data_IF_487850885968
#
_entry.id   IF_487850885968
#
_cell.length_a   1.000
_cell.length_b   1.000
_cell.length_c   1.000
_cell.angle_alpha   90.00
_cell.angle_beta   90.00
_cell.angle_gamma   90.00
#
_symmetry.space_group_name_H-M   'P 1'
#
loop_
_entity.id
_entity.type
_entity.pdbx_description
1 polymer ?
#
# COMPACT_ATOMS: atom_id res chain seq x y z
N UNK A 1 -90.45 -4.03 -35.74
CA UNK A 1 -89.59 -3.24 -34.42
C UNK A 1 -88.60 -3.65 -33.01
N UNK A 2 -87.56 -3.68 -32.95
CA UNK A 2 -87.00 -4.32 -31.74
C UNK A 2 -86.82 -2.88 -30.99
N UNK A 3 -87.42 -2.68 -29.48
CA UNK A 3 -86.66 -2.05 -28.93
C UNK A 3 -85.63 -2.01 -27.85
N UNK A 4 -84.82 -0.87 -27.76
CA UNK A 4 -83.49 -0.80 -27.26
C UNK A 4 -84.16 -0.49 -25.73
N UNK A 5 -84.13 -1.10 -25.06
CA UNK A 5 -83.80 -1.30 -23.95
C UNK A 5 -82.72 -0.37 -23.01
N UNK A 6 -82.85 1.37 -22.60
CA UNK A 6 -81.97 1.94 -22.07
C UNK A 6 -81.50 1.42 -20.84
N UNK A 7 -80.58 1.32 -20.32
CA UNK A 7 -80.14 0.94 -18.92
C UNK A 7 -79.93 2.04 -18.19
N UNK A 8 -80.87 2.47 -17.13
CA UNK A 8 -80.25 3.58 -16.83
C UNK A 8 -79.68 3.43 -15.41
N UNK A 9 -78.35 2.70 -14.65
CA UNK A 9 -77.80 2.26 -13.44
C UNK A 9 -77.19 4.06 -13.01
N UNK A 10 -77.62 4.54 -12.09
CA UNK A 10 -77.00 5.27 -11.57
C UNK A 10 -75.63 4.43 -10.33
N UNK A 11 -74.79 5.20 -10.29
CA UNK A 11 -73.29 4.94 -9.57
C UNK A 11 -73.48 4.32 -8.16
N UNK A 12 -73.13 3.27 -7.46
CA UNK A 12 -73.63 2.92 -6.09
C UNK A 12 -72.95 3.57 -5.21
N UNK A 13 -73.25 4.00 -4.37
CA UNK A 13 -72.00 4.82 -3.13
C UNK A 13 -71.06 3.72 -3.08
N UNK A 14 -71.20 2.45 -2.51
CA UNK A 14 -70.38 1.23 -2.22
C UNK A 14 -69.22 1.42 -3.41
N UNK A 15 -69.85 2.00 -4.97
CA UNK A 15 -68.78 1.24 -5.99
C UNK A 15 -67.86 2.94 -6.07
N UNK A 16 -68.04 3.52 -5.32
CA UNK A 16 -67.35 4.82 -5.08
C UNK A 16 -66.63 4.79 -4.06
N UNK A 17 -66.77 4.39 -3.11
CA UNK A 17 -66.27 3.95 -1.79
C UNK A 17 -65.17 3.08 -2.50
N UNK A 18 -65.47 1.92 -2.99
CA UNK A 18 -64.25 0.92 -3.16
C UNK A 18 -63.72 1.65 -4.33
N UNK A 19 -63.77 2.14 -5.23
CA UNK A 19 -63.09 2.92 -6.16
C UNK A 19 -61.63 4.22 -5.71
N UNK A 20 -62.19 4.75 -4.81
CA UNK A 20 -61.65 5.91 -4.09
C UNK A 20 -60.55 4.75 -2.72
N UNK A 21 -61.34 4.03 -2.43
CA UNK A 21 -60.57 2.71 -1.81
C UNK A 21 -58.94 2.44 -2.16
N UNK A 22 -59.52 1.82 -3.34
CA UNK A 22 -58.12 1.19 -4.42
C UNK A 22 -57.43 2.27 -4.97
N UNK A 23 -57.96 3.28 -5.02
CA UNK A 23 -56.66 4.39 -5.47
C UNK A 23 -55.84 4.68 -4.44
N UNK A 24 -56.52 4.95 -3.01
CA UNK A 24 -55.63 5.50 -1.95
C UNK A 24 -54.81 4.10 -1.40
N UNK A 25 -54.91 3.06 -2.17
CA UNK A 25 -54.38 1.68 -1.46
C UNK A 25 -52.76 2.06 -2.58
N UNK A 26 -53.61 2.55 -3.91
CA UNK A 26 -52.54 2.65 -4.86
C UNK A 26 -51.59 3.42 -4.84
N UNK A 27 -52.11 4.48 -4.37
CA UNK A 27 -50.82 5.81 -3.89
C UNK A 27 -49.98 5.71 -3.01
N UNK A 28 -50.61 4.90 -1.41
CA UNK A 28 -50.37 4.46 -0.63
C UNK A 28 -49.00 3.87 -0.99
N UNK A 29 -48.93 2.52 -1.51
CA UNK A 29 -47.65 1.95 -2.33
C UNK A 29 -46.95 1.84 -3.21
N UNK A 30 -47.41 3.26 -3.90
CA UNK A 30 -46.31 4.12 -4.86
C UNK A 30 -45.65 5.07 -4.36
N UNK A 31 -46.01 5.69 -3.35
CA UNK A 31 -45.11 6.25 -2.24
C UNK A 31 -44.29 5.87 -1.47
N UNK A 32 -44.51 4.59 -0.58
CA UNK A 32 -43.68 3.64 -0.65
C UNK A 32 -42.33 2.92 -1.08
N UNK A 33 -42.66 2.94 -2.58
CA UNK A 33 -42.18 2.44 -3.37
C UNK A 33 -40.96 3.19 -3.34
N UNK A 34 -41.60 4.75 -3.57
CA UNK A 34 -40.61 5.99 -4.01
C UNK A 34 -39.16 6.15 -2.97
N UNK A 35 -40.32 5.72 -1.77
CA UNK A 35 -39.17 6.09 -0.26
C UNK A 35 -38.25 5.24 -0.32
N UNK A 36 -38.66 3.29 -0.71
CA UNK A 36 -37.58 2.18 -0.62
C UNK A 36 -36.96 2.67 -1.68
N UNK A 37 -36.79 2.94 -3.08
CA UNK A 37 -35.88 3.63 -3.67
C UNK A 37 -35.01 4.05 -3.69
N UNK A 38 -35.52 5.72 -3.15
CA UNK A 38 -34.25 6.55 -3.17
C UNK A 38 -33.62 6.05 -1.60
N UNK A 39 -34.16 5.19 -0.13
CA UNK A 39 -33.49 4.91 0.24
C UNK A 39 -32.20 3.83 -0.03
N UNK A 40 -32.45 3.01 -1.07
CA UNK A 40 -31.62 1.88 -1.47
C UNK A 40 -30.88 2.61 -2.22
N UNK A 41 -30.90 3.50 -3.31
CA UNK A 41 -30.45 4.49 -4.32
C UNK A 41 -29.33 5.24 -3.11
N UNK A 42 -29.14 5.65 -2.35
CA UNK A 42 -28.61 6.80 -1.21
C UNK A 42 -27.66 5.66 -1.04
N UNK A 43 -27.74 4.67 -0.58
CA UNK A 43 -27.63 3.65 0.58
C UNK A 43 -26.53 2.88 -0.38
N UNK A 44 -26.61 2.94 -1.72
CA UNK A 44 -25.85 2.40 -2.72
C UNK A 44 -24.57 3.16 -3.24
N UNK A 45 -25.41 4.48 -3.13
CA UNK A 45 -24.19 5.50 -3.85
C UNK A 45 -22.85 5.86 -2.47
N UNK A 46 -23.61 5.70 -1.19
CA UNK A 46 -22.27 6.07 -0.30
C UNK A 46 -21.44 4.82 -0.09
N UNK A 47 -21.67 3.72 -0.99
CA UNK A 47 -20.82 2.59 -0.92
C UNK A 47 -20.00 2.21 -2.17
N UNK A 48 -21.01 2.82 -3.62
CA UNK A 48 -20.27 3.41 -4.46
C UNK A 48 -18.50 4.43 -4.35
N UNK A 49 -19.53 5.47 -3.24
CA UNK A 49 -18.61 6.66 -3.01
C UNK A 49 -16.99 5.72 -2.22
N UNK A 50 -17.21 4.91 -0.94
CA UNK A 50 -16.51 4.30 -0.29
C UNK A 50 -15.41 3.31 -1.21
N UNK A 51 -16.07 2.92 -2.13
CA UNK A 51 -15.06 1.61 -2.95
C UNK A 51 -14.35 2.74 -3.98
N UNK A 52 -14.40 3.61 -4.12
CA UNK A 52 -13.65 4.87 -5.54
C UNK A 52 -12.94 5.05 -4.82
N UNK A 53 -12.96 5.84 -3.22
CA UNK A 53 -11.82 6.36 -2.83
C UNK A 53 -11.21 5.52 -2.62
N UNK A 54 -11.26 4.11 -1.62
CA UNK A 54 -10.54 2.77 -1.54
C UNK A 54 -9.24 2.61 -2.62
N UNK A 55 -10.46 2.72 -3.76
CA UNK A 55 -9.49 2.21 -5.44
C UNK A 55 -8.37 3.67 -5.50
N UNK A 56 -9.00 4.64 -5.35
CA UNK A 56 -8.02 6.23 -6.55
C UNK A 56 -6.70 6.22 -4.55
N UNK A 57 -7.07 5.27 -3.29
CA UNK A 57 -5.96 5.37 -2.38
C UNK A 57 -4.87 4.18 -3.11
N UNK A 58 -5.65 3.15 -2.89
CA UNK A 58 -4.83 2.07 -3.95
C UNK A 58 -3.39 2.08 -4.87
N UNK A 59 -4.45 2.34 -6.03
CA UNK A 59 -3.61 3.09 -7.15
C UNK A 59 -2.75 4.23 -7.02
N UNK A 60 -2.44 5.24 -5.92
CA UNK A 60 -1.73 6.29 -5.53
C UNK A 60 -0.30 5.32 -5.22
N UNK A 61 -0.97 5.06 -3.65
CA UNK A 61 0.15 4.19 -3.12
C UNK A 61 1.01 3.08 -4.56
N UNK A 62 0.15 1.91 -4.90
CA UNK A 62 0.50 1.43 -6.04
C UNK A 62 1.35 1.99 -7.19
N UNK A 63 1.14 3.18 -7.56
CA UNK A 63 1.66 4.22 -8.47
C UNK A 63 3.37 4.76 -8.03
N UNK A 64 2.94 4.85 -6.37
CA UNK A 64 4.20 5.14 -5.74
C UNK A 64 5.10 4.03 -5.86
N UNK A 65 4.68 2.88 -5.04
CA UNK A 65 5.44 2.06 -4.39
C UNK A 65 6.32 1.49 -5.77
N UNK A 66 5.88 1.25 -7.12
CA UNK A 66 6.05 0.86 -8.19
C UNK A 66 7.56 2.04 -8.68
N UNK A 67 7.61 3.41 -8.35
CA UNK A 67 8.41 4.36 -8.29
C UNK A 67 9.93 4.30 -7.27
N UNK A 68 9.52 3.20 -6.40
CA UNK A 68 10.68 2.82 -5.87
C UNK A 68 12.41 2.43 -6.82
N UNK A 69 13.05 3.12 -6.62
CA UNK A 69 14.58 2.98 -7.01
C UNK A 69 15.48 2.68 -6.12
N UNK A 70 16.25 1.55 -6.23
CA UNK A 70 17.42 1.30 -5.11
C UNK A 70 18.37 1.67 -5.41
N UNK A 71 18.55 2.72 -4.09
CA UNK A 71 19.69 3.36 -3.70
C UNK A 71 20.30 2.92 -2.57
N UNK A 72 21.37 2.47 -2.80
CA UNK A 72 22.45 1.57 -2.15
C UNK A 72 23.92 3.08 -1.68
N UNK A 73 23.13 2.87 0.45
CA UNK A 73 24.34 3.94 1.02
C UNK A 73 25.83 3.46 1.16
N UNK A 74 27.16 3.76 1.75
CA UNK A 74 28.23 3.20 2.14
C UNK A 74 27.80 4.23 3.72
N UNK A 75 28.52 2.87 4.60
CA UNK A 75 28.33 3.21 5.74
C UNK A 75 29.58 3.99 6.06
N UNK A 76 29.62 5.36 6.58
CA UNK A 76 30.64 6.67 6.35
C UNK A 76 31.94 6.08 7.24
N UNK A 77 31.56 5.30 8.67
CA UNK A 77 32.86 4.46 8.95
C UNK A 77 33.69 3.73 8.63
N UNK A 78 33.63 3.07 7.07
CA UNK A 78 34.76 3.00 6.50
C UNK A 78 35.15 3.87 5.00
N UNK A 79 35.29 4.99 5.45
CA UNK A 79 36.12 6.11 4.91
C UNK A 79 37.28 6.37 4.99
N UNK A 80 37.81 6.33 6.61
CA UNK A 80 39.14 6.42 7.23
C UNK A 80 39.68 5.85 8.69
N UNK A 81 39.09 3.94 8.25
CA UNK A 81 39.76 3.07 8.81
C UNK A 81 40.72 2.23 8.03
N UNK A 82 41.67 1.95 8.05
CA UNK A 82 42.79 1.61 7.59
C UNK A 82 43.23 0.79 5.93
N UNK A 83 44.07 1.31 5.63
CA UNK A 83 45.07 0.18 4.75
C UNK A 83 44.86 -1.04 4.68
N UNK A 84 44.54 -1.69 5.93
CA UNK A 84 44.84 -3.18 6.03
C UNK A 84 43.31 -4.04 6.33
N UNK A 85 42.65 -2.89 5.95
CA UNK A 85 41.25 -4.40 6.15
C UNK A 85 40.19 -4.62 4.74
N UNK A 86 41.02 -5.94 4.47
CA UNK A 86 39.80 -6.47 3.51
C UNK A 86 38.51 -6.41 3.41
N UNK A 87 37.81 -5.44 4.54
CA UNK A 87 36.10 -5.55 4.52
C UNK A 87 35.37 -4.44 3.40
N UNK A 88 34.89 -5.27 2.24
CA UNK A 88 34.25 -4.43 1.37
C UNK A 88 33.25 -3.62 2.23
N UNK A 89 32.95 -2.27 1.95
CA UNK A 89 32.41 -1.31 2.38
C UNK A 89 30.75 -1.87 2.21
N UNK A 90 30.28 -1.87 3.43
CA UNK A 90 28.71 -2.10 3.67
C UNK A 90 27.42 -1.44 2.59
N UNK A 91 27.04 -1.72 1.79
CA UNK A 91 26.11 -0.97 1.18
C UNK A 91 25.03 -1.35 1.78
N UNK A 92 24.55 -0.04 2.46
CA UNK A 92 23.34 -0.25 3.36
C UNK A 92 21.98 -0.09 1.90
N UNK A 93 21.42 -0.57 1.75
CA UNK A 93 19.79 -0.02 1.15
C UNK A 93 18.83 0.65 1.79
N UNK A 94 18.46 1.72 0.83
CA UNK A 94 17.66 2.62 1.15
C UNK A 94 16.13 2.40 1.29
N UNK A 95 15.72 1.46 2.07
CA UNK A 95 14.40 0.77 2.12
C UNK A 95 14.14 0.10 3.34
N UNK A 96 13.11 0.70 3.81
CA UNK A 96 12.58 0.59 5.20
C UNK A 96 10.84 -0.06 5.21
N UNK A 97 10.99 -1.77 5.37
CA UNK A 97 9.14 -1.76 5.58
C UNK A 97 8.89 -2.46 6.80
N UNK A 98 8.26 -1.94 7.25
CA UNK A 98 7.36 -2.36 8.72
C UNK A 98 5.91 -2.79 7.87
N UNK A 99 5.35 -3.30 8.94
CA UNK A 99 3.99 -3.92 9.08
C UNK A 99 2.99 -3.10 8.65
N UNK A 100 3.58 -1.75 9.23
CA UNK A 100 2.12 -0.36 8.99
C UNK A 100 3.17 0.89 8.47
N UNK A 101 3.87 0.78 7.95
CA UNK A 101 5.35 2.14 6.79
C UNK A 101 5.97 1.11 6.42
N UNK A 102 6.00 2.16 5.55
CA UNK A 102 6.73 1.50 3.83
C UNK A 102 7.41 3.11 3.41
N UNK A 103 8.93 2.90 3.86
CA UNK A 103 10.39 3.82 3.21
C UNK A 103 10.72 3.66 2.55
N UNK A 104 11.08 4.38 1.00
CA UNK A 104 11.54 3.82 0.43
C UNK A 104 12.38 5.40 -0.71
N UNK A 105 13.03 5.14 -1.25
CA UNK A 105 13.36 6.24 -2.46
C UNK A 105 12.83 6.35 -3.95
N UNK A 106 12.74 7.60 -4.05
CA UNK A 106 11.71 7.22 -5.69
C UNK A 106 12.39 8.62 -6.46
N UNK A 107 12.61 8.58 -7.63
CA UNK A 107 13.15 9.51 -8.55
C UNK A 107 11.24 10.25 -9.64
N UNK A 108 10.42 9.63 -8.99
CA UNK A 108 9.03 10.58 -9.86
C UNK A 108 8.46 11.38 -8.95
N UNK A 109 8.13 12.20 -10.01
CA UNK A 109 7.35 13.54 -9.23
C UNK A 109 6.91 12.91 -7.81
N UNK A 110 6.84 14.36 -7.36
CA UNK A 110 6.55 14.79 -5.89
C UNK A 110 4.62 14.81 -6.15
N UNK A 111 3.99 14.83 -5.27
CA UNK A 111 2.27 14.86 -5.40
C UNK A 111 2.00 16.13 -5.86
N UNK A 112 3.11 17.26 -5.54
CA UNK A 112 3.22 18.96 -6.00
C UNK A 112 3.95 19.48 -6.87
N UNK A 113 4.78 18.83 -6.52
CA UNK A 113 6.23 19.63 -8.16
C UNK A 113 5.49 19.43 -9.84
N UNK A 114 4.77 20.72 -9.96
CA UNK A 114 4.79 21.33 -11.13
C UNK A 114 6.07 21.51 -12.30
N UNK A 115 6.35 20.69 -11.87
CA UNK A 115 7.97 20.66 -12.98
C UNK A 115 8.72 20.72 -12.81
N UNK A 116 9.64 21.03 -11.63
CA UNK A 116 10.28 21.44 -10.64
C UNK A 116 10.29 21.01 -9.36
N UNK A 117 10.98 19.02 -9.35
CA UNK A 117 11.01 17.95 -8.35
C UNK A 117 12.42 18.01 -8.09
N UNK A 118 13.01 17.83 -6.96
CA UNK A 118 14.25 17.63 -6.73
C UNK A 118 14.41 15.78 -7.78
N UNK A 119 15.31 15.46 -8.40
CA UNK A 119 15.55 14.61 -8.88
C UNK A 119 15.52 13.23 -8.30
N UNK A 120 15.60 13.35 -6.51
CA UNK A 120 15.85 12.42 -5.72
C UNK A 120 15.24 12.62 -4.38
N UNK A 121 14.18 11.94 -4.29
CA UNK A 121 13.66 12.20 -2.49
C UNK A 121 13.11 10.82 -2.14
N UNK A 122 12.61 10.91 -0.88
CA UNK A 122 12.65 9.76 0.09
C UNK A 122 10.95 9.79 0.16
N UNK A 123 10.46 8.76 0.10
CA UNK A 123 8.62 8.78 0.31
C UNK A 123 8.86 7.60 1.35
N UNK A 124 7.95 8.51 2.40
CA UNK A 124 7.45 7.41 3.56
C UNK A 124 6.11 7.27 3.84
N UNK A 125 5.71 6.20 3.88
CA UNK A 125 3.94 6.00 4.16
C UNK A 125 3.86 5.24 5.39
N UNK A 126 2.79 6.08 6.13
CA UNK A 126 2.48 5.59 7.81
C UNK A 126 0.55 5.83 7.58
N UNK A 127 0.79 4.98 8.99
CA UNK A 127 -0.84 5.38 9.82
C UNK A 127 -0.34 6.47 11.33
N UNK A 128 -1.18 7.61 10.54
CA UNK A 128 -0.61 8.79 11.59
C UNK A 128 -1.48 9.69 12.01
N UNK A 129 -1.10 11.04 12.56
CA UNK A 129 -1.78 12.20 12.34
C UNK A 129 -0.74 13.25 11.57
N UNK A 130 -1.46 13.63 10.24
CA UNK A 130 -1.03 14.78 10.01
C UNK A 130 -0.54 16.14 10.82
N UNK A 131 0.60 16.57 10.46
CA UNK A 131 1.29 16.90 11.24
C UNK A 131 0.78 18.76 11.27
N UNK A 132 0.23 19.38 9.83
CA UNK A 132 -0.39 20.60 10.00
C UNK A 132 -1.94 20.43 10.39
N UNK A 133 -2.83 19.43 9.51
CA UNK A 133 -4.01 19.85 9.80
C UNK A 133 -4.45 19.01 11.05
N UNK A 134 -3.86 18.02 11.43
CA UNK A 134 -3.96 17.07 12.67
C UNK A 134 -5.14 16.40 12.59
N UNK A 135 -5.08 15.67 11.79
CA UNK A 135 -6.70 15.11 10.76
C UNK A 135 -5.41 13.26 11.06
N UNK A 136 -6.07 12.63 11.77
CA UNK A 136 -5.56 11.05 11.39
C UNK A 136 -5.84 10.39 10.29
N UNK A 137 -5.36 9.77 9.85
CA UNK A 137 -5.14 8.80 8.82
C UNK A 137 -3.88 8.34 7.90
N UNK A 138 -3.77 7.86 6.62
CA UNK A 138 -2.69 7.42 6.05
C UNK A 138 -1.86 8.60 5.59
N UNK A 139 -0.46 8.70 5.93
CA UNK A 139 0.06 9.55 5.60
C UNK A 139 1.36 9.38 4.76
N UNK A 140 1.69 10.43 3.43
CA UNK A 140 2.29 10.25 2.93
C UNK A 140 3.65 11.32 2.87
N UNK A 141 4.57 11.41 3.71
CA UNK A 141 5.65 12.07 3.74
C UNK A 141 6.39 12.14 2.55
N UNK A 142 6.83 13.05 1.86
CA UNK A 142 8.18 13.13 1.01
C UNK A 142 9.24 14.30 1.28
N UNK A 143 10.39 13.96 1.76
CA UNK A 143 11.75 14.59 2.23
C UNK A 143 12.32 14.66 0.74
N UNK A 144 13.08 15.44 0.51
CA UNK A 144 14.17 15.45 -0.42
C UNK A 144 15.73 15.02 -0.30
N UNK A 145 16.15 14.37 -0.71
CA UNK A 145 17.42 13.92 -0.38
C UNK A 145 18.33 14.36 -1.11
N UNK A 146 18.90 15.88 -0.51
CA UNK A 146 19.74 16.86 -0.78
C UNK A 146 21.50 16.13 -0.65
N UNK A 147 22.12 15.95 -1.67
CA UNK A 147 23.49 16.15 -1.48
C UNK A 147 24.21 16.25 -0.36
N UNK A 148 25.14 15.63 0.73
CA UNK A 148 25.82 16.03 2.08
C UNK A 148 26.83 17.35 2.02
N UNK A 149 27.09 17.78 0.43
CA UNK A 149 28.02 18.71 0.23
C UNK A 149 27.62 20.05 0.24
N UNK A 150 26.96 19.84 0.58
CA UNK A 150 25.74 21.55 1.30
C UNK A 150 26.64 22.51 2.39
N UNK A 151 27.70 23.23 2.23
CA UNK A 151 27.70 24.18 3.48
C UNK A 151 27.41 25.06 3.43
N UNK A 152 25.91 24.98 3.68
CA UNK A 152 24.87 25.94 4.33
C UNK A 152 23.93 25.63 5.07
N UNK A 153 24.78 26.38 6.93
CA UNK A 153 24.06 26.71 7.69
C UNK A 153 22.12 25.81 8.27
N UNK A 154 22.71 24.90 8.79
CA UNK A 154 21.49 24.51 9.96
C UNK A 154 20.19 25.22 9.25
N UNK A 155 19.88 24.39 7.82
CA UNK A 155 18.92 24.46 7.86
C UNK A 155 17.17 23.76 8.89
N UNK A 156 16.68 24.35 9.61
CA UNK A 156 15.41 23.71 10.19
C UNK A 156 15.11 22.74 9.47
N UNK A 157 14.71 21.60 10.32
CA UNK A 157 15.00 20.62 10.66
C UNK A 157 13.15 19.97 9.53
N UNK A 158 12.57 21.45 9.40
CA UNK A 158 10.74 21.33 9.27
C UNK A 158 10.50 21.60 8.17
N UNK A 159 11.55 22.24 7.23
CA UNK A 159 11.22 23.00 5.88
C UNK A 159 11.35 22.43 4.58
N UNK A 160 11.40 20.61 4.80
CA UNK A 160 11.93 20.01 3.75
C UNK A 160 10.82 18.58 3.49
N UNK A 161 10.08 18.63 4.57
CA UNK A 161 9.61 17.25 4.54
C UNK A 161 7.46 17.55 4.21
N UNK A 162 7.24 16.69 3.44
CA UNK A 162 5.99 17.66 2.70
C UNK A 162 5.19 16.18 3.06
N UNK A 163 4.18 16.85 3.99
CA UNK A 163 3.17 15.92 4.26
C UNK A 163 1.78 15.68 3.76
N UNK A 164 1.25 14.43 2.99
CA UNK A 164 0.01 14.33 2.21
C UNK A 164 -0.91 13.86 3.65
N UNK A 165 -2.24 14.03 3.77
CA UNK A 165 -3.24 12.68 3.73
C UNK A 165 -3.65 12.34 2.89
N UNK A 166 -3.41 10.84 2.79
CA UNK A 166 -3.97 10.39 1.39
C UNK A 166 -5.91 9.91 1.73
N UNK A 167 -5.86 9.79 2.76
CA UNK A 167 -7.28 8.85 3.74
C UNK A 167 -7.54 9.75 5.23
N UNK A 168 -8.70 9.56 5.81
CA UNK A 168 -8.65 10.13 6.99
C UNK A 168 -9.29 8.41 7.51
N UNK A 169 -10.79 8.08 7.57
CA UNK A 169 -11.47 7.18 7.98
C UNK A 169 -10.42 5.49 7.52
N UNK A 170 -9.42 5.34 8.12
CA UNK A 170 -8.64 4.01 7.90
C UNK A 170 -9.14 3.25 9.06
N UNK A 171 -8.98 1.72 9.01
CA UNK A 171 -9.02 1.01 9.73
C UNK A 171 -8.01 0.29 10.27
N UNK A 172 -7.10 -0.24 9.12
CA UNK A 172 -5.75 -0.95 8.94
C UNK A 172 -4.90 -0.51 7.76
N UNK A 173 -3.77 -0.32 7.70
CA UNK A 173 -2.79 0.06 6.50
C UNK A 173 -1.94 -1.48 7.04
N UNK A 174 -1.51 -2.56 6.00
CA UNK A 174 -0.56 -3.36 6.35
C UNK A 174 0.11 -3.61 4.99
N UNK A 175 1.22 -4.19 4.98
CA UNK A 175 2.72 -4.20 3.88
C UNK A 175 3.00 -5.91 4.42
N UNK A 176 2.65 -6.08 3.54
CA UNK A 176 3.92 -7.30 3.58
C UNK A 176 4.73 -7.33 2.24
N UNK A 177 6.02 -8.99 2.35
CA UNK A 177 7.38 -8.43 1.48
C UNK A 177 7.62 -9.71 0.94
N UNK A 178 7.87 -9.74 -0.70
CA UNK A 178 7.90 -11.05 -0.96
C UNK A 178 9.47 -10.51 -1.17
N UNK A 179 10.75 -11.83 -0.20
CA UNK A 179 11.60 -12.25 -0.21
C UNK A 179 12.49 -13.30 -0.83
N UNK A 180 12.71 -13.34 -1.84
CA UNK A 180 14.03 -14.42 -2.32
C UNK A 180 15.27 -14.20 -2.13
N UNK A 181 15.22 -15.58 -1.60
CA UNK A 181 16.91 -16.11 -1.12
C UNK A 181 17.51 -17.12 -1.99
N UNK A 182 18.72 -16.83 -2.71
CA UNK A 182 19.16 -18.80 -3.73
C UNK A 182 19.67 -19.91 -2.32
N UNK A 183 19.20 -20.53 -2.97
CA UNK A 183 19.43 -21.73 -1.78
C UNK A 183 20.63 -22.33 -1.97
N UNK A 184 21.28 -22.62 -1.25
CA UNK A 184 22.67 -23.08 -1.18
C UNK A 184 22.89 -24.74 -1.78
N UNK A 185 23.80 -24.75 -2.50
CA UNK A 185 24.01 -26.00 -2.79
C UNK A 185 24.01 -26.81 -1.92
N UNK A 186 24.26 -27.38 -0.68
CA UNK A 186 24.14 -28.21 0.33
C UNK A 186 22.49 -28.45 0.42
N UNK A 187 21.80 -27.18 0.84
CA UNK A 187 20.38 -27.57 0.70
C UNK A 187 19.62 -28.04 -0.59
N UNK A 188 19.70 -27.51 -1.68
CA UNK A 188 19.49 -28.01 -3.09
C UNK A 188 19.16 -30.02 -2.95
N UNK A 189 20.94 -30.35 -2.52
CA UNK A 189 20.69 -31.56 -2.44
C UNK A 189 19.33 -32.19 -2.15
N UNK A 190 18.99 -31.47 -0.86
CA UNK A 190 18.28 -32.16 -0.09
C UNK A 190 16.55 -31.93 -0.24
N UNK A 191 16.44 -31.24 -1.27
CA UNK A 191 15.50 -30.95 -1.60
C UNK A 191 15.01 -31.96 -2.93
N UNK A 192 13.36 -32.65 -3.54
CA UNK A 192 12.91 -33.51 -4.23
C UNK A 192 14.06 -33.09 -5.62
N UNK A 193 13.34 -31.19 -5.58
CA UNK A 193 13.43 -30.83 -7.27
C UNK A 193 15.25 -30.21 -7.59
N UNK A 194 15.78 -30.78 -7.87
CA UNK A 194 17.18 -30.19 -7.40
C UNK A 194 17.25 -28.95 -8.60
N UNK A 195 15.70 -28.83 -9.26
CA UNK A 195 15.95 -27.58 -10.38
C UNK A 195 16.02 -26.09 -9.88
N UNK A 196 15.57 -26.36 -8.61
CA UNK A 196 14.92 -24.65 -7.78
C UNK A 196 16.57 -24.56 -6.97
N UNK A 197 16.88 -23.29 -7.74
CA UNK A 197 17.86 -22.23 -7.57
C UNK A 197 17.48 -21.23 -6.54
N UNK A 198 16.17 -21.12 -6.19
CA UNK A 198 15.58 -20.25 -5.21
C UNK A 198 14.39 -20.67 -4.09
N UNK A 199 14.67 -19.90 -3.19
CA UNK A 199 13.63 -20.11 -2.57
C UNK A 199 12.59 -18.46 -2.18
N UNK A 200 11.56 -18.34 -2.30
CA UNK A 200 10.74 -17.22 -1.88
C UNK A 200 9.89 -17.30 -0.48
N UNK A 201 10.23 -16.46 0.24
CA UNK A 201 8.93 -16.12 1.29
C UNK A 201 8.46 -15.02 1.75
N UNK A 202 7.19 -14.77 1.89
CA UNK A 202 6.45 -13.46 2.69
C UNK A 202 7.03 -12.91 4.09
N UNK A 203 7.77 -11.75 4.06
CA UNK A 203 8.04 -11.08 5.36
C UNK A 203 7.17 -10.46 5.62
N UNK A 204 6.97 -9.57 6.87
CA UNK A 204 6.48 -8.39 7.58
C UNK A 204 7.38 -7.51 7.40
N UNK A 205 8.71 -7.68 7.53
CA UNK A 205 9.87 -6.69 8.39
C UNK A 205 10.57 -6.82 6.99
N UNK A 206 11.19 -5.83 6.57
CA UNK A 206 12.41 -5.98 5.73
C UNK A 206 13.20 -4.43 6.46
N UNK A 207 14.16 -4.91 6.73
CA UNK A 207 15.23 -3.43 7.25
C UNK A 207 16.90 -4.22 7.31
N UNK A 208 18.03 -3.22 7.55
CA UNK A 208 18.82 -3.84 7.88
C UNK A 208 19.21 -4.36 9.32
N UNK A 209 19.29 -5.70 9.15
CA UNK A 209 19.97 -6.29 10.05
C UNK A 209 21.24 -6.54 10.49
N UNK A 210 21.46 -5.47 11.33
CA UNK A 210 23.24 -5.63 11.62
C UNK A 210 23.80 -7.24 12.42
N UNK A 211 24.40 -7.60 11.47
CA UNK A 211 25.18 -9.07 11.81
C UNK A 211 26.45 -8.31 12.59
N UNK A 212 25.72 -7.79 14.16
CA UNK A 212 27.23 -7.66 14.72
C UNK A 212 26.91 -9.05 15.61
N UNK A 213 27.80 -10.55 14.88
CA UNK A 213 28.13 -12.02 15.44
C UNK A 213 29.71 -11.48 15.29
N UNK A 214 30.53 -11.52 16.13
CA UNK A 214 31.86 -11.53 15.91
C UNK A 214 32.45 -12.73 15.16
N UNK A 215 32.99 -13.03 14.03
CA UNK A 215 33.46 -14.00 13.56
C UNK A 215 34.38 -15.21 14.12
N UNK A 216 34.37 -14.36 15.54
CA UNK A 216 35.80 -15.48 16.08
C UNK A 216 34.93 -16.86 16.96
N UNK A 217 34.12 -16.40 17.08
CA UNK A 217 32.87 -17.98 17.49
C UNK A 217 32.35 -18.88 16.97
N UNK A 218 33.00 -18.66 15.65
CA UNK A 218 31.75 -19.23 14.69
C UNK A 218 32.11 -20.60 14.03
N UNK A 219 31.72 -21.79 14.27
CA UNK A 219 32.47 -22.85 13.14
C UNK A 219 32.61 -22.73 11.86
N UNK A 220 33.49 -23.70 11.18
CA UNK A 220 33.84 -23.06 9.95
C UNK A 220 32.61 -23.50 8.90
N UNK A 221 31.96 -23.71 9.45
CA UNK A 221 30.41 -23.94 8.24
C UNK A 221 29.33 -23.31 8.92
N UNK A 222 29.51 -22.98 9.99
CA UNK A 222 28.68 -21.29 10.31
C UNK A 222 29.24 -19.88 9.59
N UNK A 223 31.05 -20.00 9.20
CA UNK A 223 31.62 -19.20 8.74
C UNK A 223 31.15 -18.91 7.35
N UNK A 224 31.04 -20.26 7.00
CA UNK A 224 30.49 -20.44 5.00
C UNK A 224 29.49 -20.19 5.03
N UNK A 225 28.51 -20.50 6.06
CA UNK A 225 27.26 -19.97 5.64
C UNK A 225 26.59 -18.76 5.77
N UNK A 226 27.79 -17.89 6.80
CA UNK A 226 27.48 -16.51 6.92
C UNK A 226 28.21 -15.81 5.61
N UNK A 227 29.06 -16.34 5.13
CA UNK A 227 29.52 -15.63 4.11
C UNK A 227 28.42 -15.91 2.70
N UNK A 228 28.19 -17.09 2.29
CA UNK A 228 26.86 -17.17 1.60
C UNK A 228 26.47 -16.06 1.54
N UNK A 229 25.17 -16.38 2.90
CA UNK A 229 24.58 -15.52 3.29
C UNK A 229 24.45 -13.67 2.80
N UNK A 230 26.01 -13.64 3.30
CA UNK A 230 26.63 -12.01 3.02
C UNK A 230 26.48 -11.49 1.61
N UNK A 231 27.21 -12.84 0.80
CA UNK A 231 27.43 -12.45 -0.63
C UNK A 231 26.23 -12.86 -1.72
N UNK A 232 24.74 -13.62 -1.17
CA UNK A 232 24.05 -13.23 -1.17
C UNK A 232 22.38 -12.66 -1.60
N UNK A 233 22.64 -11.93 -0.14
CA UNK A 233 21.56 -10.57 0.14
C UNK A 233 20.94 -10.25 -0.18
N UNK A 234 19.45 -10.52 -1.06
CA UNK A 234 18.78 -9.68 -1.47
C UNK A 234 18.00 -9.27 -1.05
N UNK A 235 19.10 -7.99 -0.70
CA UNK A 235 18.61 -6.70 0.30
C UNK A 235 17.18 -6.00 0.04
N UNK A 236 16.35 -6.23 -1.44
CA UNK A 236 15.28 -5.44 -2.10
C UNK A 236 14.49 -6.63 -1.76
N UNK A 237 12.98 -6.71 -1.43
CA UNK A 237 11.68 -7.27 -1.58
C UNK A 237 11.87 -7.38 -3.43
N UNK A 238 10.94 -8.48 -3.99
CA UNK A 238 10.13 -8.48 -5.35
C UNK A 238 9.03 -8.31 -5.32
N UNK A 239 8.30 -8.19 -4.27
CA UNK A 239 6.98 -7.36 -4.54
C UNK A 239 6.64 -6.90 -3.06
N UNK A 240 5.50 -5.96 -3.20
CA UNK A 240 5.01 -5.64 -1.97
C UNK A 240 3.54 -5.94 -1.89
N UNK A 241 3.08 -6.65 -1.09
CA UNK A 241 1.60 -6.77 -0.94
C UNK A 241 1.02 -5.76 -0.17
N UNK A 242 0.01 -4.43 -0.33
CA UNK A 242 -0.51 -4.26 0.40
C UNK A 242 -2.37 -4.60 0.88
N UNK A 243 -2.55 -4.08 2.23
CA UNK A 243 -4.08 -4.40 2.45
C UNK A 243 -4.43 -3.08 3.06
N UNK A 244 -5.52 -2.76 2.97
CA UNK A 244 -6.13 -1.64 3.12
C UNK A 244 -7.59 -1.57 3.66
N UNK A 245 -8.30 -1.25 4.29
CA UNK A 245 -9.32 -1.11 5.06
C UNK A 245 -9.82 0.89 5.49
N UNK A 246 -11.05 0.71 5.20
CA UNK A 246 -11.57 2.10 5.18
C UNK A 246 -12.35 1.75 6.28
N UNK A 247 -13.25 3.08 7.51
CA UNK A 247 -14.48 2.63 8.19
C UNK A 247 -15.27 3.28 7.14
N UNK A 248 -16.69 2.90 7.34
CA UNK A 248 -18.00 3.62 6.70
C UNK A 248 -18.13 4.94 7.41
N UNK A 249 -18.65 6.00 6.61
CA UNK A 249 -18.44 7.18 6.95
C UNK A 249 -20.46 7.21 7.43
N UNK A 250 -20.19 6.85 9.09
CA UNK A 250 -21.55 7.29 9.61
C UNK A 250 -22.20 8.73 8.96
N UNK A 251 -23.34 8.71 8.46
CA UNK A 251 -24.33 9.92 8.70
C UNK A 251 -23.80 10.83 10.06
N UNK A 252 -23.65 11.99 10.11
CA UNK A 252 -23.87 12.43 11.26
C UNK A 252 -25.13 12.32 12.07
N UNK A 253 -25.60 11.75 13.60
CA UNK A 253 -26.74 11.49 13.97
C UNK A 253 -26.86 9.62 13.70
N UNK A 254 -26.20 8.89 13.54
CA UNK A 254 -26.41 7.42 13.66
C UNK A 254 -25.20 6.78 14.38
N UNK A 255 -25.43 6.47 15.67
CA UNK A 255 -24.38 5.47 16.45
C UNK A 255 -24.66 4.05 15.48
N UNK A 256 -24.45 3.74 14.69
CA UNK A 256 -24.13 2.33 13.71
C UNK A 256 -23.09 2.34 14.49
N UNK A 257 -22.60 0.53 14.36
CA UNK A 257 -21.20 -0.13 14.44
C UNK A 257 -20.55 0.42 13.28
N UNK A 258 -19.10 0.68 13.15
CA UNK A 258 -18.69 1.32 11.87
C UNK A 258 -18.15 0.09 10.91
N UNK A 259 -18.38 -0.30 9.90
CA UNK A 259 -18.51 -1.28 9.24
C UNK A 259 -17.41 -0.49 8.41
N UNK A 260 -16.99 -1.99 8.19
CA UNK A 260 -15.19 -1.85 7.56
C UNK A 260 -15.51 -2.32 6.13
N UNK A 261 -15.20 -1.17 5.43
CA UNK A 261 -14.43 -1.84 3.53
C UNK A 261 -13.16 -1.94 3.54
N UNK A 262 -12.99 -3.57 3.12
CA UNK A 262 -11.78 -3.56 2.85
C UNK A 262 -11.64 -3.64 1.50
N UNK A 263 -10.25 -3.74 0.74
CA UNK A 263 -10.10 -4.09 -0.73
C UNK A 263 -8.94 -5.63 -0.77
N UNK A 264 -9.75 -6.13 -1.58
CA UNK A 264 -8.70 -7.00 -2.22
C UNK A 264 -7.12 -6.49 -1.65
N UNK A 265 -6.21 -7.93 -1.19
CA UNK A 265 -4.65 -7.31 -1.16
C UNK A 265 -3.90 -7.03 -2.80
N UNK A 266 -3.66 -5.89 -2.47
CA UNK A 266 -3.09 -5.97 -3.90
C UNK A 266 -1.53 -6.05 -3.85
N UNK A 267 -0.89 -7.03 -4.85
CA UNK A 267 0.62 -7.22 -4.62
C UNK A 267 1.07 -5.88 -5.77
N UNK A 268 2.03 -5.87 -5.72
CA UNK A 268 3.12 -4.74 -6.06
C UNK A 268 4.39 -5.21 -6.70
N UNK A 269 4.28 -5.75 -8.09
CA UNK A 269 5.90 -6.06 -8.40
C UNK A 269 6.63 -5.24 -8.20
N UNK A 270 7.68 -5.37 -7.36
CA UNK A 270 9.03 -4.64 -7.94
C UNK A 270 10.48 -4.77 -8.67
N UNK A 271 10.55 -3.84 -9.29
CA UNK A 271 11.79 -4.28 -10.15
C UNK A 271 11.37 -5.43 -11.32
N UNK A 272 10.21 -5.43 -11.95
CA UNK A 272 9.93 -6.08 -13.06
C UNK A 272 10.25 -6.04 -14.21
N UNK A 273 11.36 -6.49 -15.18
CA UNK A 273 12.11 -6.58 -15.76
C UNK A 273 13.50 -5.89 -15.85
N UNK A 274 13.93 -5.34 -14.45
CA UNK A 274 15.68 -4.95 -14.55
C UNK A 274 16.14 -6.17 -13.92
N UNK A 275 16.95 -6.46 -14.82
CA UNK A 275 17.59 -7.44 -13.93
C UNK A 275 18.77 -6.55 -13.67
N UNK A 276 19.17 -6.79 -12.14
CA UNK A 276 20.23 -6.28 -11.57
C UNK A 276 21.65 -6.48 -12.12
N UNK A 277 22.51 -6.16 -12.25
CA UNK A 277 23.98 -6.57 -12.68
C UNK A 277 23.84 -7.90 -11.38
N UNK A 278 23.90 -9.25 -11.55
CA UNK A 278 24.39 -10.34 -10.88
C UNK A 278 26.03 -9.99 -11.11
N UNK A 279 26.59 -9.94 -9.42
CA UNK A 279 28.27 -9.57 -9.65
C UNK A 279 28.25 -10.33 -10.31
N UNK A 280 29.31 -10.20 -11.43
CA UNK A 280 30.08 -11.21 -12.45
C UNK A 280 30.28 -12.14 -11.78
N UNK A 281 30.34 -13.38 -12.36
CA UNK A 281 30.70 -14.42 -12.21
C UNK A 281 32.38 -14.46 -12.58
N UNK A 282 32.89 -13.57 -13.15
CA UNK A 282 34.14 -13.55 -13.86
C UNK A 282 35.49 -12.83 -12.86
N UNK A 283 34.60 -12.35 -11.86
CA UNK A 283 35.54 -11.89 -10.30
C UNK A 283 35.72 -13.31 -9.33
N UNK A 284 35.17 -14.78 -9.85
CA UNK A 284 36.04 -15.95 -8.75
C UNK A 284 37.08 -16.54 -9.19
N UNK A 285 37.46 -15.96 -10.47
CA UNK A 285 38.92 -16.70 -10.95
C UNK A 285 40.09 -15.60 -11.22
N UNK A 286 40.27 -14.54 -10.35
CA UNK A 286 41.51 -14.09 -10.13
C UNK A 286 42.24 -14.32 -8.38
#
# INVERSE_FOLDING_TARGET
MKYLRGSNQGFTLLELILSLGIIGFIVALSLGAIRLGTSAQEAGQLKIDTFQRLRLIQNQLGQKIKSNYPVFMFKEKTLFTSQNSQEKPERLLYFEGKENSLRFVTFSSTLTSQGKSPWTHETTFYVGQHPISGKSGIIMAEKTVAPKNSTGVVFKKIDRDRFFLLAEDIDYLKFRYYQIKKLRPADNKLQLDQSKKYEGKWVTRIGHKDFNKKLGELTEEKQTRLQFEKNNRMTLPRAVEVSLGLKETTRPGLKTESKVFFSPPMIIPLYSGMRFALSNDRDENI
#
